data_IF_343585816307
#
_entry.id   IF_343585816307
#
_cell.length_a   1.000
_cell.length_b   1.000
_cell.length_c   1.000
_cell.angle_alpha   90.00
_cell.angle_beta   90.00
_cell.angle_gamma   90.00
#
_symmetry.space_group_name_H-M   'P 1'
#
loop_
_entity.id
_entity.type
_entity.pdbx_description
1 polymer ?
#
# COMPACT_ATOMS: atom_id res chain seq x y z
N UNK A 1 26.34 6.54 4.08
CA UNK A 1 26.01 6.59 5.95
C UNK A 1 25.67 4.83 5.64
N UNK A 2 26.78 4.33 6.55
CA UNK A 2 26.89 2.92 6.49
C UNK A 2 25.02 2.28 7.05
N UNK A 3 24.65 1.34 6.17
CA UNK A 3 23.11 1.19 6.53
C UNK A 3 23.38 -0.10 7.89
N UNK A 4 23.30 0.03 9.07
CA UNK A 4 23.63 -1.34 9.87
C UNK A 4 22.04 -1.83 9.78
N UNK A 5 21.72 -2.55 9.22
CA UNK A 5 20.47 -3.76 9.21
C UNK A 5 21.01 -4.53 10.55
N UNK A 6 20.26 -3.91 12.02
CA UNK A 6 19.82 -5.10 12.79
C UNK A 6 18.85 -5.61 11.94
N UNK A 7 19.04 -7.32 12.64
CA UNK A 7 18.40 -8.36 12.34
C UNK A 7 17.16 -8.21 13.43
N UNK A 8 16.32 -7.17 13.04
CA UNK A 8 15.04 -6.87 14.03
C UNK A 8 13.75 -7.04 13.48
N UNK A 9 12.87 -7.77 14.50
CA UNK A 9 11.75 -7.60 14.15
C UNK A 9 11.45 -6.32 13.07
N UNK A 10 9.99 -6.74 11.90
CA UNK A 10 9.91 -5.94 11.11
C UNK A 10 9.11 -4.78 11.84
N UNK A 11 9.18 -3.47 11.65
CA UNK A 11 8.73 -2.46 11.97
C UNK A 11 7.40 -2.54 11.67
N UNK A 12 6.34 -2.37 12.15
CA UNK A 12 4.93 -1.58 11.81
C UNK A 12 4.54 -0.28 12.23
N UNK A 13 5.42 0.05 13.42
CA UNK A 13 5.67 1.48 13.70
C UNK A 13 5.19 2.88 12.69
N UNK A 14 5.79 2.46 11.21
CA UNK A 14 5.17 3.21 10.35
C UNK A 14 3.78 3.70 10.33
N UNK A 15 2.78 2.37 10.53
CA UNK A 15 1.44 2.85 10.61
C UNK A 15 0.38 3.44 11.23
N UNK A 16 1.71 3.82 12.35
CA UNK A 16 0.41 5.31 13.13
C UNK A 16 0.18 6.42 12.17
N UNK A 17 1.34 6.87 11.19
CA UNK A 17 1.36 7.82 9.72
C UNK A 17 0.91 7.24 8.49
N UNK A 18 0.25 6.28 8.85
CA UNK A 18 0.04 5.61 7.16
C UNK A 18 -1.09 6.27 6.28
N UNK A 19 -2.26 6.95 6.62
CA UNK A 19 -3.27 7.79 6.24
C UNK A 19 -2.40 8.37 5.26
N UNK A 20 -1.30 9.47 5.71
CA UNK A 20 -0.63 10.36 5.44
C UNK A 20 0.17 9.92 3.96
N UNK A 21 0.78 8.63 4.48
CA UNK A 21 1.68 8.22 3.39
C UNK A 21 1.11 7.09 2.59
N UNK A 22 -0.04 7.20 2.58
CA UNK A 22 -1.21 6.40 1.36
C UNK A 22 -1.79 7.67 0.39
N UNK A 23 -1.56 8.74 1.38
CA UNK A 23 -1.93 10.24 0.39
C UNK A 23 -1.27 10.54 -0.70
N UNK A 24 0.23 10.77 0.38
CA UNK A 24 1.25 11.05 -0.80
C UNK A 24 2.24 10.07 -1.64
N UNK A 25 1.19 8.71 -1.22
CA UNK A 25 1.85 7.56 -2.08
C UNK A 25 0.97 7.91 -3.50
N UNK A 26 -0.50 7.88 -3.11
CA UNK A 26 -1.47 8.14 -4.06
C UNK A 26 -1.19 9.48 -4.99
N UNK A 27 -1.13 10.69 -4.69
CA UNK A 27 -0.51 11.98 -5.47
C UNK A 27 0.91 11.42 -5.93
N UNK A 28 1.68 10.38 -5.47
CA UNK A 28 3.26 10.44 -6.29
C UNK A 28 2.48 9.16 -7.54
N UNK A 29 1.79 8.23 -7.47
CA UNK A 29 1.43 7.68 -8.41
C UNK A 29 0.56 8.17 -9.38
N UNK A 30 -0.39 9.37 -9.21
CA UNK A 30 -0.82 9.68 -10.14
C UNK A 30 -0.11 10.58 -11.69
N UNK A 31 -0.55 10.92 -12.49
CA UNK A 31 0.15 10.89 -13.61
C UNK A 31 0.41 12.69 -13.98
N UNK A 32 -0.18 13.36 -13.12
CA UNK A 32 -0.25 14.96 -13.47
C UNK A 32 0.79 15.25 -13.70
N UNK A 33 1.78 15.23 -13.11
CA UNK A 33 3.24 15.70 -13.15
C UNK A 33 4.37 14.64 -13.84
N UNK A 34 5.07 15.58 -14.45
CA UNK A 34 6.48 14.77 -14.66
C UNK A 34 7.56 14.68 -13.19
N UNK A 35 8.19 12.91 -13.44
CA UNK A 35 9.20 12.99 -12.46
C UNK A 35 10.54 13.98 -12.96
N UNK A 36 11.07 14.72 -11.93
CA UNK A 36 12.44 15.01 -12.20
C UNK A 36 13.32 14.04 -12.45
N UNK A 37 13.09 12.91 -12.26
CA UNK A 37 14.31 11.59 -12.47
C UNK A 37 14.01 10.69 -13.48
N UNK A 38 13.62 11.43 -14.48
CA UNK A 38 13.60 10.37 -16.10
C UNK A 38 14.61 9.89 -16.12
N UNK A 39 16.34 10.86 -16.33
CA UNK A 39 17.29 10.07 -16.04
C UNK A 39 18.12 9.19 -15.83
N UNK A 40 17.42 9.17 -14.34
CA UNK A 40 17.84 8.18 -13.13
C UNK A 40 16.83 7.21 -13.29
N UNK A 41 16.17 6.79 -13.66
CA UNK A 41 14.87 5.92 -14.16
C UNK A 41 15.44 5.44 -15.40
N UNK A 42 15.91 5.73 -16.42
CA UNK A 42 16.50 5.32 -17.60
C UNK A 42 17.34 4.43 -16.78
N UNK A 43 18.34 5.58 -16.56
CA UNK A 43 19.71 4.18 -16.34
C UNK A 43 19.23 3.23 -15.23
N UNK A 44 18.71 3.63 -14.47
CA UNK A 44 17.74 2.22 -13.74
C UNK A 44 17.47 0.99 -14.23
N UNK A 45 16.82 1.24 -15.68
CA UNK A 45 16.61 0.19 -15.93
C UNK A 45 17.22 -0.03 -17.30
N UNK A 46 18.57 0.35 -17.63
CA UNK A 46 19.47 0.04 -18.16
C UNK A 46 20.21 -1.11 -17.26
N UNK A 47 20.31 -0.78 -15.88
CA UNK A 47 21.27 -1.82 -15.32
C UNK A 47 20.14 -2.83 -14.74
N UNK A 48 19.07 -2.67 -14.31
CA UNK A 48 18.04 -3.79 -13.88
C UNK A 48 16.92 -4.14 -14.51
N UNK A 49 16.65 -3.44 -15.58
CA UNK A 49 15.92 -3.97 -16.95
C UNK A 49 15.24 -5.55 -16.89
N UNK A 50 16.14 -6.32 -16.98
CA UNK A 50 16.26 -7.37 -17.02
C UNK A 50 15.48 -8.44 -15.65
N UNK A 51 15.98 -7.61 -14.45
CA UNK A 51 14.64 -8.19 -13.63
C UNK A 51 13.78 -8.20 -13.40
N UNK A 52 12.96 -7.56 -14.51
CA UNK A 52 11.39 -7.08 -14.12
C UNK A 52 10.97 -8.00 -15.55
N UNK A 53 9.67 -8.48 -15.70
CA UNK A 53 8.76 -8.50 -16.79
C UNK A 53 8.08 -7.74 -17.37
N UNK A 54 7.98 -6.15 -16.78
CA UNK A 54 7.14 -5.49 -17.63
C UNK A 54 8.46 -4.05 -17.31
N UNK A 55 9.05 -3.90 -17.97
CA UNK A 55 10.12 -2.54 -17.71
C UNK A 55 9.30 -1.57 -17.68
N UNK A 56 8.50 -0.99 -18.44
CA UNK A 56 7.64 0.35 -18.16
C UNK A 56 7.09 0.45 -16.96
N UNK A 57 6.83 -0.59 -16.54
CA UNK A 57 6.33 -0.38 -14.99
C UNK A 57 7.17 -0.54 -13.84
N UNK A 58 8.24 -1.20 -14.27
CA UNK A 58 9.09 -0.71 -13.40
C UNK A 58 10.04 0.49 -13.14
N UNK A 59 9.84 1.17 -14.76
CA UNK A 59 10.87 2.30 -14.74
C UNK A 59 9.55 3.62 -13.85
N UNK A 60 8.60 2.93 -14.19
CA UNK A 60 7.33 4.71 -13.60
C UNK A 60 7.18 4.27 -12.30
N UNK A 61 7.44 2.70 -11.29
CA UNK A 61 7.61 2.18 -10.04
C UNK A 61 8.73 3.61 -9.54
N UNK A 62 10.10 3.71 -10.35
CA UNK A 62 11.13 4.55 -9.86
C UNK A 62 10.66 6.21 -10.15
N UNK A 63 10.23 6.25 -10.60
CA UNK A 63 9.67 7.81 -11.15
C UNK A 63 8.73 8.09 -9.69
N UNK A 64 7.94 7.17 -9.51
CA UNK A 64 6.64 7.53 -8.45
C UNK A 64 7.31 7.13 -6.93
N UNK A 65 8.33 6.54 -6.90
CA UNK A 65 9.46 6.54 -5.40
C UNK A 65 10.02 7.35 -5.18
N UNK A 66 10.73 7.97 -6.73
CA UNK A 66 11.26 9.65 -6.30
C UNK A 66 10.24 10.68 -5.92
N UNK A 67 9.18 10.72 -6.69
CA UNK A 67 8.31 11.67 -5.83
C UNK A 67 7.48 11.45 -4.69
N UNK A 68 7.41 10.36 -4.75
CA UNK A 68 7.17 9.96 -3.09
C UNK A 68 7.64 10.13 -2.48
N UNK A 69 9.17 10.45 -2.07
CA UNK A 69 9.92 10.89 -1.17
C UNK A 69 10.03 12.04 -0.90
N UNK A 70 10.19 12.66 -2.28
CA UNK A 70 10.37 14.11 -1.92
C UNK A 70 8.85 14.97 -1.56
N UNK A 71 7.96 14.00 -1.51
CA UNK A 71 6.77 14.71 -0.51
C UNK A 71 6.66 14.51 0.63
N UNK A 72 7.58 13.47 0.77
CA UNK A 72 7.36 12.50 2.35
C UNK A 72 8.60 13.79 3.08
N UNK A 73 8.18 14.82 4.27
CA UNK A 73 9.19 15.66 4.68
C UNK A 73 9.52 14.85 5.63
N UNK A 74 9.14 14.30 6.57
CA UNK A 74 9.89 13.44 8.22
C UNK A 74 10.92 12.39 7.42
N UNK A 75 11.16 12.23 6.22
CA UNK A 75 12.32 11.21 5.52
C UNK A 75 13.43 12.11 5.33
N UNK A 76 13.44 13.71 5.20
CA UNK A 76 14.32 14.64 4.86
C UNK A 76 14.93 15.36 6.12
N UNK A 77 14.75 15.03 7.24
CA UNK A 77 15.06 14.88 8.91
C UNK A 77 16.65 14.71 8.54
N UNK A 78 17.83 15.03 8.63
CA UNK A 78 18.99 14.52 8.44
C UNK A 78 19.01 13.90 10.27
N UNK A 79 18.63 12.81 11.23
CA UNK A 79 18.80 12.62 12.26
C UNK A 79 17.98 11.09 12.76
N UNK A 80 18.71 10.27 12.46
CA UNK A 80 18.55 8.98 12.27
C UNK A 80 17.99 8.30 13.95
N UNK A 81 18.17 9.22 14.93
CA UNK A 81 16.90 9.26 16.24
C UNK A 81 15.58 9.82 16.06
N UNK A 82 15.27 10.61 15.40
CA UNK A 82 13.96 10.89 14.77
C UNK A 82 13.15 9.97 14.56
N UNK A 83 12.27 9.35 15.42
CA UNK A 83 11.11 8.53 14.85
C UNK A 83 10.25 8.99 13.87
N UNK A 84 10.28 9.72 13.64
CA UNK A 84 9.21 10.21 12.17
C UNK A 84 9.93 10.06 11.23
N UNK A 85 11.56 10.18 11.02
CA UNK A 85 12.34 9.87 10.85
C UNK A 85 11.77 8.66 10.17
N UNK A 86 12.72 7.35 11.44
CA UNK A 86 12.18 5.85 11.02
C UNK A 86 11.57 5.43 10.26
N UNK A 87 10.14 5.76 10.77
CA UNK A 87 8.58 5.59 10.06
C UNK A 87 8.70 6.01 8.92
N UNK A 88 9.28 7.45 8.13
CA UNK A 88 8.96 7.43 7.24
C UNK A 88 9.78 6.48 6.51
N UNK A 89 11.35 6.06 7.11
CA UNK A 89 11.99 5.15 6.24
C UNK A 89 11.34 4.03 6.07
N UNK A 90 10.99 3.14 7.26
CA UNK A 90 10.51 1.94 7.34
C UNK A 90 9.24 2.03 6.33
N UNK A 91 8.17 3.10 6.11
CA UNK A 91 7.55 3.23 4.87
C UNK A 91 7.76 3.12 3.28
N UNK A 92 8.97 4.09 3.27
CA UNK A 92 9.57 3.69 2.11
C UNK A 92 10.11 2.10 1.31
N UNK A 93 10.71 1.43 3.08
CA UNK A 93 11.47 0.13 2.70
C UNK A 93 10.03 -0.65 2.34
N UNK A 94 8.78 -0.79 2.80
CA UNK A 94 7.62 -1.10 2.80
C UNK A 94 7.20 -0.57 1.28
N UNK A 95 7.36 0.05 0.68
CA UNK A 95 6.53 0.59 -0.37
C UNK A 95 6.90 0.20 -2.13
N UNK A 96 8.30 0.20 -1.65
CA UNK A 96 9.74 -0.47 -2.37
C UNK A 96 9.45 -1.97 -2.63
N UNK A 97 9.43 -2.94 -1.50
CA UNK A 97 9.28 -4.12 -1.55
C UNK A 97 7.11 -4.85 -2.39
N UNK A 98 6.68 -3.88 -1.85
CA UNK A 98 5.51 -4.02 -2.13
C UNK A 98 5.38 -3.87 -3.72
N UNK A 99 5.73 -2.52 -4.24
CA UNK A 99 5.41 -2.47 -5.71
C UNK A 99 6.49 -3.17 -6.74
N UNK A 100 7.49 -3.38 -6.00
CA UNK A 100 8.94 -3.98 -7.36
C UNK A 100 8.37 -5.71 -6.85
N UNK A 101 8.36 -6.43 -6.10
CA UNK A 101 8.08 -7.83 -6.03
C UNK A 101 6.91 -8.77 -6.56
N UNK A 102 5.74 -7.24 -6.89
CA UNK A 102 4.66 -8.01 -8.15
C UNK A 102 5.21 -8.32 -8.99
N UNK A 103 6.63 -7.28 -10.00
CA UNK A 103 6.80 -7.40 -11.35
C UNK A 103 8.10 -8.00 -11.81
N UNK A 104 8.56 -7.86 -9.99
CA UNK A 104 10.23 -8.91 -10.10
C UNK A 104 9.90 -10.64 -11.35
N UNK A 105 10.70 -11.11 -11.94
CA UNK A 105 10.46 -12.22 -12.50
C UNK A 105 10.92 -13.42 -11.37
N UNK A 106 10.36 -14.39 -11.56
CA UNK A 106 10.53 -15.19 -10.15
C UNK A 106 11.22 -15.82 -9.64
N UNK A 107 12.53 -15.89 -10.56
CA UNK A 107 14.18 -16.12 -10.67
C UNK A 107 14.69 -15.13 -9.49
N UNK A 108 14.36 -14.07 -9.19
CA UNK A 108 14.49 -12.68 -8.45
C UNK A 108 13.63 -12.64 -7.55
N UNK A 109 14.26 -13.04 -5.89
CA UNK A 109 13.20 -12.94 -4.89
C UNK A 109 13.61 -11.88 -4.00
N UNK A 110 14.55 -11.03 -4.08
CA UNK A 110 14.85 -10.16 -3.86
C UNK A 110 15.60 -8.35 -4.05
N UNK A 111 14.66 -7.70 -3.39
CA UNK A 111 14.14 -6.32 -3.54
C UNK A 111 15.41 -5.60 -3.59
N UNK A 112 16.81 -5.81 -2.25
CA UNK A 112 17.14 -5.93 -2.17
C UNK A 112 18.37 -5.19 -3.38
N UNK A 113 18.35 -6.46 -4.26
CA UNK A 113 20.17 -5.79 -5.48
C UNK A 113 19.40 -4.50 -6.37
N UNK A 114 17.73 -4.86 -6.97
CA UNK A 114 17.49 -4.30 -7.46
C UNK A 114 17.25 -2.88 -7.12
N UNK A 115 17.10 -2.83 -5.62
CA UNK A 115 17.02 -1.27 -4.81
C UNK A 115 18.06 -0.87 -4.68
N UNK A 116 19.37 -1.61 -4.72
CA UNK A 116 20.66 -1.18 -4.47
C UNK A 116 20.99 -0.68 -5.80
N UNK A 117 20.58 -0.87 -6.92
CA UNK A 117 20.53 -0.39 -8.71
C UNK A 117 19.69 0.59 -8.67
N UNK A 118 18.63 1.09 -8.29
CA UNK A 118 17.63 2.12 -7.75
C UNK A 118 18.71 2.58 -6.95
N UNK A 119 19.07 3.08 -6.22
CA UNK A 119 19.75 3.74 -5.02
C UNK A 119 21.13 4.01 -5.72
N UNK A 120 21.62 3.20 -6.34
CA UNK A 120 22.80 4.17 -7.24
C UNK A 120 22.57 5.18 -8.11
N UNK A 121 21.60 4.97 -8.87
CA UNK A 121 20.86 5.46 -10.01
C UNK A 121 20.50 6.77 -9.46
N UNK A 122 20.16 7.01 -8.14
CA UNK A 122 19.31 8.28 -7.83
C UNK A 122 20.27 9.09 -7.03
N UNK A 123 21.06 8.87 -6.32
CA UNK A 123 21.68 9.01 -4.76
C UNK A 123 22.76 9.55 -5.62
N UNK A 124 23.28 9.17 -6.95
CA UNK A 124 24.59 9.80 -7.02
C UNK A 124 24.30 11.04 -8.25
N UNK A 125 23.11 10.92 -8.49
CA UNK A 125 22.25 12.07 -9.30
C UNK A 125 22.07 13.68 -8.32
N UNK A 126 22.35 15.00 -8.86
CA UNK A 126 21.99 16.27 -8.17
C UNK A 126 20.76 16.02 -7.35
N UNK A 127 19.76 14.94 -7.31
CA UNK A 127 18.30 14.93 -7.23
C UNK A 127 18.48 15.38 -5.52
N UNK A 128 19.75 15.29 -4.58
CA UNK A 128 19.57 15.66 -3.09
C UNK A 128 19.15 14.44 -2.54
N UNK A 129 18.89 13.07 -3.12
CA UNK A 129 18.03 12.11 -2.30
C UNK A 129 18.68 11.31 -1.73
N UNK A 130 18.79 11.08 -0.61
CA UNK A 130 19.39 10.33 0.23
C UNK A 130 18.55 8.72 0.39
N UNK A 131 18.38 8.10 -0.39
CA UNK A 131 17.77 6.82 -0.17
C UNK A 131 18.47 5.88 1.03
N UNK A 132 16.76 5.99 1.61
CA UNK A 132 16.54 5.35 2.80
C UNK A 132 17.20 3.76 2.38
N UNK A 133 18.06 3.72 3.53
CA UNK A 133 18.21 1.66 3.71
C UNK A 133 17.07 1.04 3.74
N UNK A 134 16.56 0.29 2.02
CA UNK A 134 15.57 -0.80 2.17
C UNK A 134 16.46 -1.63 1.92
N UNK A 135 15.86 -2.64 2.40
CA UNK A 135 16.38 -4.26 2.91
C UNK A 135 15.06 -5.48 2.42
N UNK A 136 15.12 -6.46 2.01
CA UNK A 136 14.02 -7.83 1.62
C UNK A 136 12.82 -7.56 3.10
N UNK A 137 11.87 -7.49 2.88
CA UNK A 137 10.86 -7.81 4.10
C UNK A 137 10.64 -9.67 3.89
N UNK A 138 10.59 -9.87 4.70
CA UNK A 138 10.19 -11.24 5.05
C UNK A 138 8.82 -11.09 4.39
N UNK A 139 8.22 -12.48 3.28
CA UNK A 139 7.33 -12.96 2.57
C UNK A 139 6.40 -12.66 3.39
N UNK A 140 5.93 -13.35 5.23
CA UNK A 140 5.01 -13.37 5.71
C UNK A 140 4.54 -11.79 6.63
N UNK A 141 5.46 -11.27 6.61
CA UNK A 141 5.40 -9.70 7.26
C UNK A 141 4.91 -9.06 6.32
N UNK A 142 5.48 -8.79 5.04
CA UNK A 142 5.01 -8.01 3.52
C UNK A 142 3.49 -8.39 3.16
N UNK A 143 3.26 -10.01 3.54
CA UNK A 143 1.82 -10.01 3.37
C UNK A 143 0.82 -9.69 4.52
N UNK A 144 1.48 -9.94 5.55
CA UNK A 144 0.48 -8.92 7.12
C UNK A 144 0.47 -7.55 6.77
N UNK A 145 1.59 -6.82 6.20
CA UNK A 145 1.57 -5.58 5.73
C UNK A 145 0.39 -5.27 4.74
N UNK A 146 0.64 -5.96 3.72
CA UNK A 146 -0.20 -5.47 2.84
C UNK A 146 -1.43 -5.69 2.80
N UNK A 147 -2.16 -7.02 4.18
CA UNK A 147 -3.31 -6.87 4.15
C UNK A 147 -3.77 -5.43 5.14
N UNK A 148 -2.90 -4.91 5.84
CA UNK A 148 -3.25 -3.94 6.99
C UNK A 148 -2.84 -2.41 5.88
N UNK A 149 -2.33 -2.55 4.85
CA UNK A 149 -2.23 -1.24 3.84
C UNK A 149 -3.69 -1.25 3.21
N UNK A 150 -4.48 -2.53 2.48
CA UNK A 150 -5.79 -2.55 1.58
C UNK A 150 -6.54 -1.99 3.24
N UNK A 151 -6.69 -2.43 3.88
CA UNK A 151 -7.75 -2.19 5.33
C UNK A 151 -7.42 -0.10 5.16
N UNK A 152 -6.21 0.48 5.31
CA UNK A 152 -6.26 1.72 5.91
C UNK A 152 -6.47 2.34 4.33
N UNK A 153 -6.19 1.95 3.48
CA UNK A 153 -5.92 2.41 1.66
C UNK A 153 -8.03 2.74 1.73
N UNK A 154 -8.92 1.79 2.20
CA UNK A 154 -9.95 1.68 2.13
C UNK A 154 -10.82 2.33 2.75
N UNK A 155 -10.06 2.40 4.30
CA UNK A 155 -10.71 3.74 4.72
C UNK A 155 -10.43 4.87 4.56
N UNK A 156 -8.87 5.58 4.49
CA UNK A 156 -8.46 6.72 3.35
C UNK A 156 -10.26 7.32 2.79
N UNK A 157 -10.34 6.20 1.47
CA UNK A 157 -11.28 6.37 0.32
C UNK A 157 -12.86 6.06 1.11
N UNK A 158 -12.65 5.68 1.61
CA UNK A 158 -14.45 5.92 2.95
C UNK A 158 -14.21 7.21 3.63
N UNK A 159 -13.36 7.42 4.26
CA UNK A 159 -13.18 8.84 5.13
C UNK A 159 -13.29 10.19 4.27
N UNK A 160 -12.47 10.26 3.36
CA UNK A 160 -12.66 11.38 2.24
C UNK A 160 -14.21 11.23 1.29
N UNK A 161 -15.09 9.93 0.82
CA UNK A 161 -16.41 9.86 -0.10
C UNK A 161 -16.99 10.64 1.03
N UNK A 162 -16.95 10.58 2.58
CA UNK A 162 -17.94 10.73 3.40
C UNK A 162 -17.85 12.03 3.63
N UNK A 163 -16.56 12.86 3.77
CA UNK A 163 -16.61 14.25 3.84
C UNK A 163 -17.00 15.15 2.72
N UNK A 164 -16.83 14.66 1.28
CA UNK A 164 -17.44 14.98 0.31
C UNK A 164 -19.05 15.18 0.08
N UNK A 165 -19.92 14.61 0.46
CA UNK A 165 -21.21 14.15 0.74
C UNK A 165 -21.79 13.99 -0.74
N UNK A 166 -21.57 13.21 -1.81
CA UNK A 166 -21.59 13.14 -2.88
C UNK A 166 -22.75 12.19 -3.40
N UNK A 167 -23.31 12.39 -3.76
CA UNK A 167 -24.49 11.24 -4.06
C UNK A 167 -24.08 9.55 -4.77
N UNK A 168 -22.64 9.84 -5.75
CA UNK A 168 -22.05 8.22 -5.79
C UNK A 168 -21.33 7.89 -4.81
N UNK A 169 -21.53 8.14 -3.24
CA UNK A 169 -21.17 7.84 -1.76
C UNK A 169 -22.00 6.40 -1.40
N UNK A 170 -23.36 6.19 -1.51
CA UNK A 170 -23.54 4.72 -1.20
C UNK A 170 -23.23 3.49 -1.72
N UNK A 171 -22.97 3.63 -3.48
CA UNK A 171 -22.78 2.41 -4.02
C UNK A 171 -20.63 2.28 -4.02
N UNK A 172 -20.42 3.24 -3.41
CA UNK A 172 -18.94 3.09 -3.35
C UNK A 172 -18.41 3.08 -1.80
N UNK A 173 -19.18 3.33 -1.02
CA UNK A 173 -19.02 3.35 0.58
C UNK A 173 -19.78 1.67 1.01
N UNK A 174 -20.39 1.00 0.32
CA UNK A 174 -20.39 -0.47 0.46
C UNK A 174 -19.62 -1.18 -0.13
N UNK A 175 -19.35 -1.15 -1.43
CA UNK A 175 -17.81 -1.52 -2.08
C UNK A 175 -16.61 -1.79 -1.29
N UNK A 176 -16.04 -0.22 -0.49
CA UNK A 176 -14.90 -0.05 0.00
C UNK A 176 -15.06 -0.91 1.34
N UNK A 177 -16.28 -1.18 2.22
CA UNK A 177 -16.67 -1.66 3.30
C UNK A 177 -16.62 -3.30 3.08
N UNK A 178 -17.47 -3.75 2.52
CA UNK A 178 -17.18 -5.17 1.60
C UNK A 178 -15.76 -5.62 1.36
N UNK A 179 -14.94 -4.75 1.08
CA UNK A 179 -13.62 -4.67 0.80
C UNK A 179 -12.79 -5.18 1.67
N UNK A 180 -12.81 -4.05 2.90
CA UNK A 180 -12.23 -3.87 4.54
C UNK A 180 -12.84 -5.20 4.99
N UNK A 181 -14.22 -5.82 4.97
CA UNK A 181 -14.19 -7.05 5.89
C UNK A 181 -13.97 -8.48 5.19
N UNK A 182 -13.70 -8.44 4.07
CA UNK A 182 -12.84 -9.66 3.48
C UNK A 182 -11.09 -9.37 4.26
N UNK A 183 -10.48 -8.66 4.14
CA UNK A 183 -9.59 -8.07 4.81
C UNK A 183 -9.23 -8.13 6.34
N UNK A 184 -10.27 -7.48 7.02
CA UNK A 184 -10.14 -7.49 8.21
C UNK A 184 -10.66 -8.99 8.78
N UNK A 185 -10.93 -9.93 7.85
CA UNK A 185 -11.71 -11.39 8.71
C UNK A 185 -10.23 -11.81 8.64
N UNK A 186 -9.69 -11.75 7.31
CA UNK A 186 -7.97 -12.50 7.07
C UNK A 186 -7.43 -11.91 8.26
N UNK A 187 -7.01 -10.65 8.33
CA UNK A 187 -5.96 -10.65 9.52
C UNK A 187 -6.74 -11.13 10.83
N UNK A 188 -7.86 -10.89 11.32
CA UNK A 188 -8.12 -11.23 12.62
C UNK A 188 -7.97 -12.80 12.47
N UNK A 189 -8.11 -13.38 11.43
CA UNK A 189 -8.04 -15.22 11.66
C UNK A 189 -6.32 -15.59 11.58
N UNK A 190 -5.62 -14.42 11.24
CA UNK A 190 -3.73 -14.92 11.44
C UNK A 190 -3.53 -14.08 12.40
N UNK A 191 -4.98 -13.51 13.67
CA UNK A 191 -4.24 -13.26 15.21
C UNK A 191 -4.96 -14.24 15.95
N UNK A 192 -6.00 -15.10 15.81
CA UNK A 192 -7.05 -15.47 16.43
C UNK A 192 -6.24 -17.30 16.39
N UNK A 193 -5.61 -17.35 15.17
CA UNK A 193 -5.08 -18.74 15.11
C UNK A 193 -3.80 -19.17 15.71
N UNK A 194 -2.79 -18.00 15.60
CA UNK A 194 -1.71 -17.81 16.64
C UNK A 194 -1.66 -17.61 18.06
N UNK A 195 -1.71 -19.34 18.42
CA UNK A 195 -1.52 -19.74 19.88
C UNK A 195 -1.03 -18.71 20.73
N UNK A 196 0.08 -17.93 20.11
CA UNK A 196 1.19 -16.75 21.09
C UNK A 196 1.23 -15.92 20.08
N UNK A 197 0.52 -15.09 19.31
CA UNK A 197 0.72 -13.99 18.82
C UNK A 197 -0.64 -13.01 19.11
N UNK A 198 -2.15 -12.84 20.28
CA UNK A 198 -2.55 -12.03 19.94
C UNK A 198 -1.99 -10.39 20.23
N UNK A 199 -1.04 -10.22 20.63
CA UNK A 199 -0.14 -9.49 21.29
C UNK A 199 0.99 -8.90 19.95
N UNK A 200 1.18 -9.73 18.89
CA UNK A 200 1.97 -9.38 18.23
C UNK A 200 2.19 -7.87 17.20
N UNK A 201 3.13 -7.48 16.38
CA UNK A 201 2.77 -6.22 15.98
C UNK A 201 2.02 -5.77 15.54
N UNK A 202 2.09 -6.89 14.32
CA UNK A 202 0.88 -7.00 13.25
C UNK A 202 -0.63 -7.13 14.10
N UNK A 203 -1.12 -7.67 15.28
CA UNK A 203 -2.29 -7.73 15.96
C UNK A 203 -2.73 -6.53 16.53
N UNK A 204 -1.75 -5.77 17.50
CA UNK A 204 -1.85 -4.53 17.72
C UNK A 204 -2.30 -3.55 16.61
N UNK A 205 -1.35 -2.95 15.70
CA UNK A 205 -2.16 -2.55 14.67
C UNK A 205 -3.10 -2.73 13.84
N UNK A 206 -3.72 -4.10 14.12
CA UNK A 206 -5.18 -4.71 13.49
C UNK A 206 -6.03 -3.52 14.60
N UNK A 207 -5.42 -3.70 15.66
CA UNK A 207 -6.16 -3.22 17.11
C UNK A 207 -6.67 -1.48 16.88
N UNK A 208 -5.55 -0.96 16.29
CA UNK A 208 -5.50 0.22 16.34
C UNK A 208 -6.35 0.65 14.75
N UNK A 209 -6.15 -0.04 13.85
CA UNK A 209 -7.10 0.27 12.51
C UNK A 209 -8.63 -0.49 12.98
N UNK A 210 -8.92 -1.02 13.78
CA UNK A 210 -10.48 -1.77 13.95
C UNK A 210 -10.86 -0.10 15.05
N UNK A 211 -10.40 0.02 15.88
CA UNK A 211 -10.25 1.67 16.93
C UNK A 211 -10.70 2.37 15.98
N UNK A 212 -9.99 2.79 14.91
CA UNK A 212 -10.18 4.14 13.90
C UNK A 212 -10.86 3.61 12.45
N UNK A 213 -12.13 2.49 12.68
CA UNK A 213 -13.09 2.08 12.11
C UNK A 213 -14.33 2.11 13.29
N UNK A 214 -14.29 1.95 13.88
CA UNK A 214 -15.30 1.85 14.84
C UNK A 214 -15.73 3.38 14.94
N UNK A 215 -14.61 4.29 15.29
CA UNK A 215 -14.97 5.63 15.14
C UNK A 215 -15.20 6.29 14.58
N UNK A 216 -14.97 5.84 13.04
CA UNK A 216 -15.69 6.35 11.62
C UNK A 216 -17.36 6.20 11.60
N UNK A 217 -17.30 4.30 12.03
CA UNK A 217 -18.53 3.94 12.33
C UNK A 217 -19.59 4.99 13.20
N UNK A 218 -19.08 5.09 14.57
CA UNK A 218 -19.80 6.50 15.42
C UNK A 218 -20.36 7.45 14.90
N UNK A 219 -19.23 8.04 13.44
CA UNK A 219 -19.57 9.39 13.48
C UNK A 219 -20.55 9.10 12.19
N UNK A 220 -21.07 8.17 11.86
CA UNK A 220 -21.96 7.87 10.53
C UNK A 220 -23.42 7.71 11.45
N UNK A 221 -23.23 7.20 12.29
CA UNK A 221 -24.87 6.64 13.74
C UNK A 221 -25.42 7.81 13.89
N UNK A 222 -24.61 8.80 14.16
CA UNK A 222 -24.92 10.36 14.89
C UNK A 222 -25.05 11.13 13.66
N UNK A 223 -25.12 11.15 12.36
CA UNK A 223 -25.30 11.81 11.19
C UNK A 223 -26.45 10.79 10.60
N UNK A 224 -27.78 11.38 10.93
CA UNK A 224 -28.52 10.57 10.31
C UNK A 224 -28.92 10.38 8.66
N UNK A 225 -27.98 10.22 8.04
CA UNK A 225 -27.76 10.47 6.53
C UNK A 225 -28.23 8.99 5.87
N UNK A 226 -29.05 8.83 4.87
CA UNK A 226 -29.13 7.59 4.16
C UNK A 226 -28.08 6.64 3.59
N UNK A 227 -26.50 7.55 4.90
CA UNK A 227 -25.29 6.30 4.21
C UNK A 227 -25.35 5.71 5.32
N UNK A 228 -25.85 5.79 6.48
CA UNK A 228 -25.33 4.91 7.00
C UNK A 228 -25.36 3.22 7.06
N UNK A 229 -26.55 2.68 6.02
CA UNK A 229 -27.11 2.01 5.36
C UNK A 229 -26.09 1.16 4.56
N UNK A 230 -25.05 1.99 4.12
CA UNK A 230 -24.25 1.40 2.89
C UNK A 230 -22.59 1.26 3.56
N UNK A 231 -22.36 1.26 4.81
CA UNK A 231 -21.32 1.13 5.29
C UNK A 231 -21.54 -0.46 6.44
N UNK A 232 -20.84 -1.19 5.90
CA UNK A 232 -20.60 -2.46 6.86
C UNK A 232 -19.81 -2.55 7.81
N UNK A 233 -20.33 -2.57 9.16
CA UNK A 233 -19.21 -2.14 10.60
C UNK A 233 -18.49 -3.82 10.61
N UNK A 234 -17.22 -3.38 10.84
CA UNK A 234 -16.34 -4.78 11.28
C UNK A 234 -17.02 -6.05 12.12
N UNK A 235 -17.80 -5.31 13.14
CA UNK A 235 -18.10 -6.34 13.83
C UNK A 235 -19.19 -7.02 13.21
N UNK A 236 -20.19 -6.80 11.95
CA UNK A 236 -21.04 -7.16 11.41
C UNK A 236 -20.60 -8.00 9.75
N UNK A 237 -19.54 -8.05 9.71
CA UNK A 237 -18.53 -8.78 8.50
C UNK A 237 -19.37 -10.05 8.12
N UNK A 238 -19.41 -10.18 7.26
CA UNK A 238 -19.87 -11.62 7.04
C UNK A 238 -18.83 -12.75 7.42
N UNK A 239 -19.16 -13.91 7.76
CA UNK A 239 -18.15 -14.86 8.12
C UNK A 239 -17.83 -15.62 7.08
N UNK A 240 -17.31 -15.79 5.55
CA UNK A 240 -17.27 -16.18 4.40
C UNK A 240 -17.31 -17.64 4.93
N UNK A 241 -16.44 -17.90 6.19
CA UNK A 241 -16.40 -19.56 5.85
C UNK A 241 -17.71 -19.99 6.00
N UNK A 242 -18.77 -19.90 6.05
CA UNK A 242 -20.09 -20.07 5.67
C UNK A 242 -20.51 -20.19 4.37
N UNK A 243 -19.64 -19.33 3.07
CA UNK A 243 -19.70 -18.96 1.74
C UNK A 243 -18.97 -19.97 1.00
N UNK A 244 -18.25 -20.56 1.64
CA UNK A 244 -16.75 -20.91 1.03
C UNK A 244 -16.62 -22.66 0.33
N UNK A 245 -18.00 -22.75 0.65
CA UNK A 245 -17.76 -24.31 0.65
C UNK A 245 -18.72 -25.01 -0.90
N UNK A 246 -19.13 -23.87 -1.68
CA UNK A 246 -19.70 -23.71 -3.05
C UNK A 246 -18.58 -23.44 -4.10
N UNK A 247 -17.53 -23.19 -4.20
CA UNK A 247 -16.94 -22.73 -5.00
C UNK A 247 -15.37 -22.78 -4.92
N UNK A 248 -14.95 -23.92 -4.78
CA UNK A 248 -13.39 -24.19 -4.45
C UNK A 248 -12.87 -25.34 -5.89
N UNK A 249 -13.02 -24.32 -7.23
CA UNK A 249 -12.51 -24.59 -8.38
C UNK A 249 -10.92 -23.30 -8.83
N UNK A 250 -10.30 -23.24 -8.29
CA UNK A 250 -8.95 -22.77 -8.50
C UNK A 250 -8.99 -21.55 -8.74
N UNK A 251 -9.16 -20.82 -7.93
CA UNK A 251 -7.99 -19.15 -8.24
C UNK A 251 -6.95 -18.91 -7.47
N UNK A 252 -5.68 -19.43 -8.40
CA UNK A 252 -4.50 -18.81 -8.51
C UNK A 252 -4.44 -17.45 -9.20
N UNK A 253 -4.23 -16.62 -8.16
CA UNK A 253 -4.15 -15.45 -8.26
C UNK A 253 -4.37 -14.75 -9.68
N UNK A 254 -5.59 -13.59 -9.18
CA UNK A 254 -6.11 -12.72 -9.71
C UNK A 254 -6.51 -11.40 -8.64
N UNK A 255 -5.30 -10.89 -8.74
CA UNK A 255 -6.07 -9.48 -8.04
C UNK A 255 -6.50 -8.49 -9.26
N UNK A 256 -7.86 -8.34 -8.75
CA UNK A 256 -8.58 -7.49 -9.66
C UNK A 256 -7.91 -5.96 -10.25
N UNK A 257 -7.31 -5.85 -11.15
CA UNK A 257 -6.72 -4.73 -11.60
C UNK A 257 -7.73 -3.65 -12.15
N UNK A 258 -8.56 -2.76 -10.71
CA UNK A 258 -9.06 -1.74 -11.10
C UNK A 258 -8.33 -0.77 -11.18
N UNK A 259 -8.00 -0.04 -12.08
CA UNK A 259 -6.84 0.80 -12.21
C UNK A 259 -6.49 1.37 -13.88
N UNK A 260 -7.09 0.98 -14.89
CA UNK A 260 -7.34 1.23 -15.87
C UNK A 260 -8.29 1.80 -16.92
N UNK A 261 -8.65 2.64 -16.37
CA UNK A 261 -9.69 3.18 -17.39
C UNK A 261 -9.26 3.76 -18.72
N UNK A 262 -8.98 2.71 -19.64
CA UNK A 262 -8.76 3.05 -21.21
C UNK A 262 -10.34 4.20 -21.32
N UNK A 263 -9.59 5.27 -22.00
CA UNK A 263 -10.90 6.32 -22.71
C UNK A 263 -11.37 5.22 -23.81
N UNK A 264 -12.29 4.35 -24.17
CA UNK A 264 -12.71 4.37 -25.58
C UNK A 264 -12.75 5.29 -26.27
N UNK A 265 -11.98 5.79 -27.42
CA UNK A 265 -12.17 6.10 -28.64
C UNK A 265 -13.40 5.31 -29.32
N UNK A 266 -14.45 6.32 -29.62
CA UNK A 266 -15.76 5.41 -30.23
C UNK A 266 -15.65 5.23 -31.62
N UNK A 267 -15.97 3.78 -31.30
CA UNK A 267 -15.87 2.50 -32.66
C UNK A 267 -17.44 3.18 -33.58
N UNK A 268 -17.08 4.14 -34.54
CA UNK A 268 -17.67 4.52 -35.24
C UNK A 268 -18.30 2.75 -36.79
N UNK A 269 -18.94 2.64 -36.21
CA UNK A 269 -19.84 1.64 -36.70
C UNK A 269 -20.71 2.37 -37.75
N UNK A 270 -20.35 2.26 -39.38
CA UNK A 270 -21.54 2.21 -39.73
C UNK A 270 -21.96 1.73 -40.66
N UNK A 271 -23.23 1.01 -40.43
CA UNK A 271 -24.19 0.46 -40.98
C UNK A 271 -24.84 0.43 -42.63
#
# INVERSE_FOLDING_TARGET
MTCKQNKKEESYEFFENIVNYIDKAKSAESNAEPSNAVSECNSFMETSGSYFTVEETAKRICQQYVKLYNSLTDCKINSSSNPNYQKCRDFLNYWVNFKLIEIMKKEYHSVINVHGHLESQITFSNLGINIVCIHDINKDDLYKMNILYRLYKNYTDLDTILESRSNTVKKTSLSLSTACCKDYLEARYICDTSKNNSNSPFCNKLNDFKSKYDKLDDKFVREPSEISDYLIKLSECPNTKIISTAVTGTVVGLIPLLGVLYKVSELNINL
#
